data_IF_677690782617
#
_entry.id   IF_677690782617
#
_cell.length_a   1.000
_cell.length_b   1.000
_cell.length_c   1.000
_cell.angle_alpha   90.00
_cell.angle_beta   90.00
_cell.angle_gamma   90.00
#
_symmetry.space_group_name_H-M   'P 1'
#
loop_
_entity.id
_entity.type
_entity.pdbx_description
1 polymer ?
#
# COMPACT_ATOMS: atom_id res chain seq x y z
N UNK A 1 64.98 -18.00 42.22
CA UNK A 1 63.73 -18.51 41.62
C UNK A 1 62.85 -16.98 41.31
N UNK A 2 63.44 -16.16 40.24
CA UNK A 2 63.13 -15.11 39.58
C UNK A 2 62.13 -15.14 38.46
N UNK A 3 62.08 -16.35 37.23
CA UNK A 3 61.85 -16.42 35.74
C UNK A 3 60.39 -16.42 35.91
N UNK A 4 59.48 -16.91 36.98
CA UNK A 4 58.16 -17.33 37.12
C UNK A 4 57.08 -16.05 37.06
N UNK A 5 58.00 -14.71 37.67
CA UNK A 5 57.19 -13.68 37.27
C UNK A 5 56.75 -12.92 35.93
N UNK A 6 57.99 -13.11 35.44
CA UNK A 6 57.71 -12.52 33.49
C UNK A 6 56.61 -12.99 33.03
N UNK A 7 56.49 -15.01 33.34
CA UNK A 7 55.66 -15.08 32.56
C UNK A 7 54.37 -15.00 32.76
N UNK A 8 54.15 -15.15 34.16
CA UNK A 8 53.02 -14.43 34.89
C UNK A 8 52.46 -12.78 33.79
N UNK A 9 53.46 -12.32 34.20
CA UNK A 9 53.23 -10.73 33.45
C UNK A 9 52.66 -10.59 32.19
N UNK A 10 53.37 -11.54 31.07
CA UNK A 10 53.17 -11.92 29.77
C UNK A 10 51.70 -12.43 29.71
N UNK A 11 51.20 -13.73 30.58
CA UNK A 11 50.16 -14.31 30.51
C UNK A 11 48.86 -13.14 30.62
N UNK A 12 49.17 -12.11 31.68
CA UNK A 12 47.76 -11.15 31.66
C UNK A 12 47.66 -10.03 30.63
N UNK A 13 49.05 -9.60 30.06
CA UNK A 13 48.66 -8.97 28.74
C UNK A 13 48.42 -9.57 27.77
N UNK A 14 48.46 -10.86 27.41
CA UNK A 14 47.63 -11.41 26.86
C UNK A 14 46.59 -11.68 27.03
N UNK A 15 45.97 -11.84 28.29
CA UNK A 15 44.45 -11.95 28.28
C UNK A 15 43.64 -10.78 28.39
N UNK A 16 44.08 -9.72 28.32
CA UNK A 16 44.11 -7.93 28.33
C UNK A 16 43.98 -7.83 26.87
N UNK A 17 44.56 -8.26 25.58
CA UNK A 17 44.62 -8.05 24.59
C UNK A 17 43.76 -8.83 23.66
N UNK A 18 43.29 -10.46 24.52
CA UNK A 18 42.60 -10.90 23.86
C UNK A 18 40.94 -10.53 24.13
N UNK A 19 40.79 -9.97 25.59
CA UNK A 19 39.59 -9.13 26.29
C UNK A 19 39.50 -7.64 25.32
N UNK A 20 40.47 -6.82 24.59
CA UNK A 20 40.46 -5.47 24.13
C UNK A 20 39.66 -6.55 22.79
N UNK A 21 40.10 -7.36 21.97
CA UNK A 21 39.75 -7.77 20.68
C UNK A 21 38.48 -8.55 20.85
N UNK A 22 37.94 -8.88 21.78
CA UNK A 22 36.65 -9.29 22.06
C UNK A 22 35.41 -8.22 22.37
N UNK A 23 36.19 -7.53 22.84
CA UNK A 23 35.18 -5.63 23.31
C UNK A 23 34.60 -5.80 21.33
N UNK A 24 35.48 -5.79 20.69
CA UNK A 24 35.54 -4.91 19.43
C UNK A 24 34.70 -5.52 18.64
N UNK A 25 34.66 -7.28 18.90
CA UNK A 25 34.20 -8.34 18.27
C UNK A 25 32.85 -8.51 18.24
N UNK A 26 32.61 -8.34 19.77
CA UNK A 26 31.55 -8.38 20.26
C UNK A 26 30.29 -6.64 19.58
N UNK A 27 30.79 -5.75 19.82
CA UNK A 27 30.55 -4.46 19.00
C UNK A 27 30.17 -4.45 17.72
N UNK A 28 31.09 -5.40 16.89
CA UNK A 28 30.92 -4.75 15.58
C UNK A 28 29.80 -6.09 15.75
N UNK A 29 30.01 -7.20 16.21
CA UNK A 29 28.30 -8.31 15.83
C UNK A 29 27.34 -7.41 16.35
N UNK A 30 27.41 -6.69 17.28
CA UNK A 30 26.01 -6.01 18.14
C UNK A 30 25.51 -5.00 17.39
N UNK A 31 26.58 -4.22 16.15
CA UNK A 31 26.00 -3.41 15.23
C UNK A 31 25.71 -4.38 13.69
N UNK A 32 26.29 -5.61 13.88
CA UNK A 32 25.81 -5.91 12.44
C UNK A 32 24.07 -6.62 12.51
N UNK A 33 23.65 -7.22 13.42
CA UNK A 33 23.03 -7.51 14.14
C UNK A 33 21.59 -6.25 14.32
N UNK A 34 22.08 -4.91 14.43
CA UNK A 34 21.17 -4.18 14.22
C UNK A 34 20.86 -3.56 13.03
N UNK A 35 21.92 -3.91 12.05
CA UNK A 35 22.27 -3.32 10.42
C UNK A 35 20.99 -4.10 10.07
N UNK A 36 20.99 -5.95 10.08
CA UNK A 36 20.37 -6.43 9.72
C UNK A 36 19.23 -6.45 9.93
N UNK A 37 18.62 -6.51 11.07
CA UNK A 37 16.90 -5.67 11.08
C UNK A 37 16.30 -4.73 10.81
N UNK A 38 17.27 -3.23 10.51
CA UNK A 38 17.33 -2.41 10.14
C UNK A 38 16.21 -2.82 8.47
N UNK A 39 18.11 -3.40 7.52
CA UNK A 39 17.31 -3.95 6.48
C UNK A 39 16.34 -4.79 6.12
N UNK A 40 16.28 -5.60 7.11
CA UNK A 40 15.25 -6.36 6.96
C UNK A 40 13.30 -5.62 6.98
N UNK A 41 13.61 -4.70 8.23
CA UNK A 41 12.44 -3.99 8.06
C UNK A 41 12.24 -3.04 6.97
N UNK A 42 13.07 -2.83 6.32
CA UNK A 42 13.18 -1.72 5.01
C UNK A 42 12.40 -2.81 3.74
N UNK A 43 12.78 -3.70 3.85
CA UNK A 43 12.88 -4.97 2.67
C UNK A 43 11.53 -5.17 2.84
N UNK A 44 10.42 -5.28 4.24
CA UNK A 44 9.59 -6.03 4.00
C UNK A 44 8.37 -4.73 3.91
N UNK A 45 9.00 -3.43 4.36
CA UNK A 45 8.30 -1.85 3.89
C UNK A 45 8.09 -1.98 2.54
N UNK A 46 9.18 -1.98 1.45
CA UNK A 46 9.42 -1.51 -0.11
C UNK A 46 8.50 -3.03 -0.51
N UNK A 47 8.29 -4.17 0.29
CA UNK A 47 7.81 -5.42 -0.27
C UNK A 47 6.16 -5.06 -0.27
N UNK A 48 5.84 -4.74 0.99
CA UNK A 48 4.35 -4.56 1.01
C UNK A 48 4.04 -2.89 -0.03
N UNK A 49 4.93 -2.27 -0.06
CA UNK A 49 4.56 -1.32 -1.45
C UNK A 49 4.11 -1.77 -2.81
N UNK A 50 5.31 -2.62 -3.21
CA UNK A 50 5.44 -2.90 -4.22
C UNK A 50 4.46 -3.64 -4.60
N UNK A 51 3.84 -4.53 -3.37
CA UNK A 51 2.51 -5.29 -3.62
C UNK A 51 1.47 -4.79 -3.88
N UNK A 52 1.22 -3.79 -2.80
CA UNK A 52 -0.16 -2.57 -2.50
C UNK A 52 -0.19 -2.19 -4.47
N UNK A 53 0.67 -1.61 -5.01
CA UNK A 53 0.89 -0.98 -5.93
C UNK A 53 0.86 -1.27 -7.45
N UNK A 54 1.48 -3.00 -7.44
CA UNK A 54 1.17 -3.79 -8.41
C UNK A 54 -0.19 -4.44 -8.32
N UNK A 55 -0.87 -5.19 -7.16
CA UNK A 55 -2.36 -5.26 -6.98
C UNK A 55 -3.65 -4.41 -7.50
N UNK A 56 -3.24 -3.36 -6.84
CA UNK A 56 -3.95 -2.15 -6.78
C UNK A 56 -3.68 -1.96 -8.51
N UNK A 57 -3.00 -1.76 -9.02
CA UNK A 57 -3.11 -1.17 -10.40
C UNK A 57 -3.99 -2.08 -11.51
N UNK A 58 -3.25 -3.46 -11.36
CA UNK A 58 -4.08 -4.63 -12.03
C UNK A 58 -5.69 -4.62 -11.96
N UNK A 59 -6.01 -4.41 -10.08
CA UNK A 59 -7.95 -4.35 -10.83
C UNK A 59 -7.99 -3.07 -10.75
N UNK A 60 -7.80 -1.53 -10.76
CA UNK A 60 -7.88 -0.18 -11.09
C UNK A 60 -8.06 -0.27 -12.70
N UNK A 61 -6.90 -0.97 -13.26
CA UNK A 61 -7.07 -1.45 -14.65
C UNK A 61 -8.14 -1.84 -15.41
N UNK A 62 -8.51 -2.91 -14.48
CA UNK A 62 -9.79 -3.67 -14.94
C UNK A 62 -10.91 -3.49 -14.05
N UNK A 63 -11.42 -2.13 -14.03
CA UNK A 63 -12.60 -1.77 -13.43
C UNK A 63 -13.29 -1.66 -15.05
N UNK A 64 -14.26 -2.07 -14.82
CA UNK A 64 -15.82 -2.47 -15.80
C UNK A 64 -15.61 -0.62 -16.08
N UNK A 65 -15.73 -0.57 -17.46
CA UNK A 65 -15.96 1.32 -18.00
C UNK A 65 -17.29 0.96 -18.60
N UNK A 66 -17.66 0.06 -19.32
CA UNK A 66 -19.04 -0.17 -19.53
C UNK A 66 -20.38 0.45 -19.01
N UNK A 67 -20.57 0.29 -17.13
CA UNK A 67 -21.32 -0.52 -16.28
C UNK A 67 -20.75 0.50 -15.20
N UNK A 68 -19.83 0.98 -15.35
CA UNK A 68 -18.97 1.46 -13.84
C UNK A 68 -20.03 1.42 -12.35
N UNK A 69 -19.19 0.46 -11.92
CA UNK A 69 -19.73 0.53 -10.50
C UNK A 69 -18.41 1.09 -9.87
N UNK A 70 -18.50 2.02 -9.56
CA UNK A 70 -17.56 2.95 -8.51
C UNK A 70 -17.90 3.99 -7.35
N UNK A 71 -17.17 3.69 -5.95
CA UNK A 71 -18.01 4.77 -5.20
C UNK A 71 -16.77 4.91 -3.62
N UNK A 72 -16.94 5.64 -3.39
CA UNK A 72 -16.58 5.91 -1.98
C UNK A 72 -17.41 6.01 -0.53
N UNK A 73 -17.53 5.13 0.30
CA UNK A 73 -18.24 5.39 1.66
C UNK A 73 -17.61 5.65 2.83
N UNK A 74 -18.31 6.28 3.18
CA UNK A 74 -17.69 6.57 5.17
C UNK A 74 -18.57 5.89 5.88
N UNK A 75 -18.32 4.66 6.38
CA UNK A 75 -18.38 3.28 6.97
C UNK A 75 -18.79 3.92 8.56
N UNK A 76 -20.01 3.98 9.02
CA UNK A 76 -19.94 4.49 10.43
C UNK A 76 -18.95 3.98 11.53
N UNK A 77 -18.91 2.64 11.40
CA UNK A 77 -18.38 1.88 12.28
C UNK A 77 -16.47 2.24 11.71
N UNK A 78 -15.88 2.22 10.82
CA UNK A 78 -14.55 3.01 10.37
C UNK A 78 -14.19 4.29 9.93
N UNK A 79 -13.12 4.32 10.76
CA UNK A 79 -12.16 5.74 10.59
C UNK A 79 -12.04 6.48 9.25
N UNK A 80 -12.07 5.81 8.70
CA UNK A 80 -11.72 6.23 6.99
C UNK A 80 -12.76 6.03 6.05
N UNK A 81 -12.37 6.36 4.76
CA UNK A 81 -13.25 6.04 3.77
C UNK A 81 -12.72 4.79 3.49
N UNK A 82 -13.37 4.01 2.66
CA UNK A 82 -13.87 2.97 1.81
C UNK A 82 -14.33 3.36 0.11
N UNK A 83 -13.26 2.15 -0.40
CA UNK A 83 -13.97 2.42 -1.86
C UNK A 83 -14.10 1.15 -2.23
N UNK A 84 -15.47 1.09 -3.00
CA UNK A 84 -16.27 -0.04 -3.34
C UNK A 84 -16.21 -0.05 -5.16
N UNK A 85 -16.01 -0.78 -5.47
CA UNK A 85 -15.62 -1.13 -7.28
C UNK A 85 -16.22 -2.42 -8.35
N UNK A 86 -16.72 -2.48 -8.96
CA UNK A 86 -16.83 -3.73 -9.96
C UNK A 86 -15.36 -3.77 -11.20
N UNK A 87 -14.77 -4.68 -10.61
CA UNK A 87 -13.57 -5.15 -12.26
C UNK A 87 -13.84 -6.41 -12.50
N UNK A 88 -12.66 -6.31 -13.74
CA UNK A 88 -12.86 -8.16 -14.26
C UNK A 88 -11.59 -8.80 -13.73
N UNK A 89 -11.65 -9.83 -12.95
CA UNK A 89 -10.65 -10.51 -12.53
C UNK A 89 -9.78 -11.39 -13.00
N UNK A 90 -10.62 -11.82 -14.50
CA UNK A 90 -10.15 -12.70 -15.73
C UNK A 90 -10.51 -13.79 -14.96
N UNK A 91 -9.49 -14.97 -15.35
CA UNK A 91 -9.79 -16.32 -15.27
C UNK A 91 -8.96 -16.68 -14.03
N UNK A 92 -9.89 -17.03 -13.18
CA UNK A 92 -9.10 -17.22 -11.58
C UNK A 92 -9.31 -19.05 -11.65
N UNK A 93 -8.38 -19.83 -10.82
CA UNK A 93 -8.46 -21.35 -10.82
C UNK A 93 -9.86 -21.62 -9.63
N UNK A 94 -10.46 -20.89 -9.17
CA UNK A 94 -11.76 -20.89 -8.84
C UNK A 94 -13.06 -20.45 -9.45
N UNK A 95 -13.69 -21.12 -10.10
CA UNK A 95 -14.66 -20.32 -11.17
C UNK A 95 -15.67 -19.52 -10.46
N UNK A 96 -15.85 -19.10 -8.72
CA UNK A 96 -16.07 -18.15 -7.96
C UNK A 96 -15.86 -16.83 -8.02
N UNK A 97 -14.41 -16.50 -8.24
CA UNK A 97 -13.93 -15.80 -8.58
C UNK A 97 -13.43 -15.05 -10.08
N UNK A 98 -14.02 -15.80 -11.29
CA UNK A 98 -13.69 -15.32 -12.69
C UNK A 98 -14.56 -13.93 -12.73
N UNK A 99 -14.08 -13.57 -14.12
CA UNK A 99 -14.72 -12.80 -14.53
C UNK A 99 -15.16 -11.11 -13.87
N UNK A 100 -15.71 -10.45 -14.10
CA UNK A 100 -16.47 -9.60 -13.23
C UNK A 100 -17.25 -9.44 -11.36
N UNK A 101 -15.97 -8.92 -10.94
CA UNK A 101 -16.32 -9.30 -8.95
C UNK A 101 -16.67 -7.58 -8.21
N UNK A 102 -16.92 -7.74 -7.64
CA UNK A 102 -17.33 -6.15 -6.07
C UNK A 102 -15.87 -6.66 -5.53
N UNK A 103 -14.84 -5.11 -5.36
CA UNK A 103 -13.53 -5.12 -5.15
C UNK A 103 -14.55 -4.30 -3.90
N UNK A 104 -13.84 -4.40 -2.08
CA UNK A 104 -13.56 -3.27 -0.86
C UNK A 104 -12.46 -2.97 -0.94
N UNK A 105 -12.42 -1.70 -0.77
CA UNK A 105 -10.76 -1.25 -0.30
C UNK A 105 -11.08 -0.74 0.89
N UNK A 106 -10.83 -1.09 2.36
CA UNK A 106 -11.19 0.04 3.53
C UNK A 106 -9.81 -0.59 4.51
N UNK A 107 -9.70 0.52 5.24
CA UNK A 107 -9.06 0.11 6.65
C UNK A 107 -9.49 -0.43 7.49
N UNK A 108 -9.13 -1.94 8.09
CA UNK A 108 -9.76 -2.75 8.85
C UNK A 108 -9.21 -1.63 10.62
N UNK A 109 -10.39 -2.53 11.47
CA UNK A 109 -9.83 -2.39 12.66
C UNK A 109 -8.67 -2.37 13.95
N UNK A 110 -7.56 -3.24 12.61
CA UNK A 110 -6.16 -3.31 13.12
C UNK A 110 -5.10 -2.96 12.30
N UNK A 111 -5.82 -1.81 11.66
CA UNK A 111 -5.04 -0.43 11.16
C UNK A 111 -4.33 -1.29 9.92
N UNK A 112 -5.35 -2.19 8.79
CA UNK A 112 -4.50 -2.87 8.02
C UNK A 112 -5.24 -2.24 6.32
N UNK A 113 -4.96 -2.38 5.44
CA UNK A 113 -5.58 -1.88 4.31
C UNK A 113 -6.05 -3.08 3.79
N UNK A 114 -6.89 -3.34 3.61
CA UNK A 114 -7.60 -4.78 3.21
C UNK A 114 -8.26 -4.19 1.67
N UNK A 115 -7.94 -5.63 0.51
CA UNK A 115 -8.82 -5.53 -0.37
C UNK A 115 -10.08 -6.61 -0.24
N UNK A 116 -10.99 -6.66 0.36
CA UNK A 116 -11.85 -8.02 0.09
C UNK A 116 -12.80 -7.71 -1.55
N UNK A 117 -12.61 -8.97 -1.86
CA UNK A 117 -12.96 -9.69 -3.33
C UNK A 117 -14.60 -10.67 -2.82
N UNK A 118 -15.63 -10.18 -3.37
CA UNK A 118 -16.89 -10.63 -3.09
C UNK A 118 -17.01 -11.94 -4.31
N UNK A 119 -17.48 -13.23 -3.48
CA UNK A 119 -17.70 -13.88 -4.90
C UNK A 119 -18.57 -13.51 -5.85
N UNK A 120 -18.69 -14.04 -7.51
CA UNK A 120 -19.90 -13.77 -8.10
C UNK A 120 -21.35 -14.18 -7.19
N UNK A 121 -21.13 -15.34 -6.86
CA UNK A 121 -22.61 -15.79 -5.96
C UNK A 121 -22.48 -15.62 -4.79
N UNK A 122 -21.38 -14.42 -3.96
CA UNK A 122 -21.70 -13.82 -3.19
C UNK A 122 -21.40 -14.13 -1.72
N UNK A 123 -21.03 -15.65 -1.64
CA UNK A 123 -21.12 -16.78 -0.99
C UNK A 123 -19.60 -16.78 -0.18
N UNK A 124 -18.73 -16.64 -0.79
CA UNK A 124 -17.09 -16.32 -0.48
C UNK A 124 -16.79 -15.02 -0.49
N UNK A 125 -15.64 -14.81 0.34
CA UNK A 125 -14.98 -13.32 0.56
C UNK A 125 -13.89 -14.00 0.39
N UNK A 126 -12.85 -12.92 -0.31
CA UNK A 126 -11.63 -13.11 -0.27
C UNK A 126 -10.91 -12.34 0.15
N UNK A 127 -10.34 -12.39 1.35
CA UNK A 127 -9.46 -10.85 1.90
C UNK A 127 -8.22 -10.65 1.95
N UNK A 128 -7.66 -9.78 0.70
CA UNK A 128 -6.32 -9.69 0.46
C UNK A 128 -5.98 -8.19 1.27
N UNK A 129 -4.52 -8.55 2.32
CA UNK A 129 -3.73 -7.56 3.40
C UNK A 129 -3.28 -6.69 2.10
N UNK A 130 -3.29 -5.98 1.83
CA UNK A 130 -2.52 -4.78 0.86
C UNK A 130 -1.38 -4.15 1.83
N UNK A 131 -1.82 -3.53 2.96
CA UNK A 131 -0.46 -2.62 4.21
C UNK A 131 -1.09 -2.85 4.92
N UNK A 132 -0.03 -2.76 6.12
CA UNK A 132 0.24 -2.92 7.80
C UNK A 132 0.49 -1.67 8.55
N UNK A 133 0.13 -1.60 9.45
CA UNK A 133 0.29 -0.30 10.42
C UNK A 133 -0.29 1.08 9.99
N UNK A 134 -1.13 1.26 9.42
CA UNK A 134 -1.83 2.54 8.87
C UNK A 134 -1.98 3.50 10.15
N UNK A 135 -1.21 4.43 10.00
CA UNK A 135 -2.08 5.59 11.32
C UNK A 135 -2.67 6.78 10.58
N UNK A 136 -2.99 6.75 9.13
CA UNK A 136 -3.33 7.91 8.14
C UNK A 136 -3.83 7.37 7.02
N UNK A 137 -4.65 7.63 6.33
CA UNK A 137 -5.08 7.16 4.98
C UNK A 137 -6.29 7.90 4.57
N UNK A 138 -5.85 8.53 3.14
CA UNK A 138 -6.57 9.64 2.49
C UNK A 138 -6.51 8.85 1.17
N UNK A 139 -7.77 9.39 0.13
CA UNK A 139 -8.17 9.15 -1.44
C UNK A 139 -8.71 10.73 -1.65
N UNK A 140 -7.87 10.73 -2.72
CA UNK A 140 -8.43 11.62 -3.75
C UNK A 140 -8.50 11.50 -5.03
N UNK A 141 -9.63 11.86 -5.81
CA UNK A 141 -10.42 11.02 -7.06
C UNK A 141 -10.36 12.39 -7.64
N UNK A 142 -9.72 12.09 -9.26
CA UNK A 142 -9.49 13.18 -10.16
C UNK A 142 -9.96 13.07 -11.42
N UNK A 143 -10.84 14.25 -11.94
CA UNK A 143 -11.98 14.09 -13.16
C UNK A 143 -11.28 15.00 -14.26
N UNK A 144 -10.99 14.96 -15.38
CA UNK A 144 -10.90 15.79 -16.39
C UNK A 144 -12.25 16.62 -16.61
N UNK A 145 -13.55 15.69 -16.26
CA UNK A 145 -14.58 16.71 -16.38
C UNK A 145 -15.36 17.43 -14.80
N UNK A 146 -15.49 18.58 -15.13
CA UNK A 146 -16.42 18.70 -14.01
C UNK A 146 -17.63 18.21 -13.95
N UNK A 147 -17.62 17.58 -12.59
CA UNK A 147 -19.12 16.86 -12.42
C UNK A 147 -19.79 17.28 -11.29
N UNK A 148 -20.08 18.96 -10.93
CA UNK A 148 -20.54 19.56 -9.83
C UNK A 148 -20.58 19.02 -8.65
N UNK A 149 -19.34 18.41 -8.23
CA UNK A 149 -19.18 17.68 -6.61
C UNK A 149 -18.55 19.19 -6.05
N UNK A 150 -18.51 19.16 -4.88
CA UNK A 150 -17.88 20.56 -3.90
C UNK A 150 -16.45 19.56 -4.31
N UNK A 151 -15.36 20.08 -5.22
CA UNK A 151 -13.91 20.06 -5.93
C UNK A 151 -13.84 21.21 -4.92
N UNK A 152 -12.33 20.35 -4.54
CA UNK A 152 -11.28 21.53 -4.52
C UNK A 152 -10.17 21.71 -6.02
N UNK A 153 -10.79 22.80 -6.29
CA UNK A 153 -10.44 23.28 -7.47
C UNK A 153 -8.73 23.51 -7.57
N UNK A 154 -8.17 22.64 -8.02
CA UNK A 154 -6.46 22.82 -7.97
C UNK A 154 -6.56 23.44 -9.44
N UNK A 155 -6.68 24.84 -9.28
CA UNK A 155 -6.43 25.65 -10.73
C UNK A 155 -5.30 25.51 -11.19
N UNK A 156 -4.74 24.54 -11.76
CA UNK A 156 -3.76 24.69 -12.73
C UNK A 156 -3.81 25.21 -14.33
N UNK A 157 -3.43 26.43 -14.66
CA UNK A 157 -3.88 27.44 -15.75
C UNK A 157 -3.97 26.78 -16.93
N UNK A 158 -3.71 25.54 -17.13
CA UNK A 158 -3.64 25.08 -18.86
C UNK A 158 -5.16 23.81 -19.38
N UNK A 159 -5.12 23.03 -18.22
CA UNK A 159 -6.03 21.89 -18.19
C UNK A 159 -6.50 21.91 -16.82
N UNK A 160 -8.04 21.83 -16.99
CA UNK A 160 -8.96 21.93 -16.05
C UNK A 160 -9.28 20.77 -15.24
N UNK A 161 -8.50 20.17 -14.57
CA UNK A 161 -8.42 18.96 -13.80
C UNK A 161 -9.11 19.26 -12.28
N UNK A 162 -10.38 18.19 -11.79
CA UNK A 162 -11.03 18.61 -10.91
C UNK A 162 -10.88 17.37 -9.88
N UNK A 163 -10.72 17.83 -8.07
CA UNK A 163 -9.84 17.18 -7.45
C UNK A 163 -11.26 16.38 -6.35
N UNK A 164 -11.63 15.85 -6.06
CA UNK A 164 -12.79 15.46 -5.19
C UNK A 164 -11.91 14.60 -3.80
N UNK A 165 -12.68 14.70 -2.59
CA UNK A 165 -12.45 13.67 -1.42
C UNK A 165 -13.12 12.77 -1.25
N UNK A 166 -13.99 12.62 -2.77
CA UNK A 166 -15.08 11.50 -2.49
C UNK A 166 -15.96 11.47 -3.65
N UNK A 167 -16.19 10.19 -4.08
CA UNK A 167 -16.99 9.98 -5.04
C UNK A 167 -17.92 9.29 -5.23
N UNK A 168 -19.29 9.70 -5.49
CA UNK A 168 -20.43 9.48 -5.46
C UNK A 168 -21.16 8.06 -5.71
N UNK A 169 -22.05 7.19 -4.68
CA UNK A 169 -22.44 6.02 -5.87
C UNK A 169 -23.15 6.14 -7.08
N UNK A 170 -23.89 7.59 -7.10
CA UNK A 170 -25.04 7.62 -8.29
C UNK A 170 -24.79 7.79 -9.60
N UNK A 171 -23.08 8.18 -9.17
CA UNK A 171 -22.28 8.30 -10.90
C UNK A 171 -21.73 7.56 -11.58
N UNK A 172 -22.38 6.87 -12.52
CA UNK A 172 -22.20 6.23 -13.27
C UNK A 172 -20.73 6.70 -14.20
N UNK A 173 -19.75 6.96 -13.34
CA UNK A 173 -18.75 7.38 -14.19
C UNK A 173 -17.68 7.15 -12.90
N UNK A 174 -16.03 6.50 -13.83
CA UNK A 174 -15.13 6.28 -12.82
C UNK A 174 -14.32 7.60 -12.79
N UNK A 175 -13.71 7.95 -11.14
CA UNK A 175 -12.09 8.67 -12.10
C UNK A 175 -11.13 8.88 -12.96
N UNK A 176 -10.54 9.36 -13.46
CA UNK A 176 -9.73 9.21 -14.37
C UNK A 176 -8.55 9.03 -13.46
N UNK A 177 -7.95 9.64 -12.01
CA UNK A 177 -6.43 9.19 -11.47
C UNK A 177 -7.29 9.26 -10.22
N UNK A 178 -6.93 8.38 -9.62
CA UNK A 178 -6.80 7.88 -8.05
C UNK A 178 -5.65 8.34 -7.34
N UNK A 179 -5.50 8.95 -5.98
CA UNK A 179 -3.79 9.21 -5.52
C UNK A 179 -4.81 9.22 -3.64
N UNK A 180 -3.82 7.84 -3.62
CA UNK A 180 -4.05 7.15 -2.18
C UNK A 180 -3.14 7.61 -1.32
N UNK A 181 -3.24 7.94 -0.09
CA UNK A 181 -2.30 8.81 0.63
C UNK A 181 -2.02 7.48 2.03
N UNK A 182 -0.85 6.61 2.52
CA UNK A 182 -0.89 6.18 3.53
C UNK A 182 0.61 6.68 4.16
N UNK A 183 0.23 6.57 5.59
CA UNK A 183 1.24 7.20 6.28
C UNK A 183 2.29 8.35 6.27
N UNK A 184 1.85 9.09 5.00
CA UNK A 184 2.52 9.94 4.24
C UNK A 184 2.80 10.08 3.31
N UNK A 185 3.30 8.58 2.74
CA UNK A 185 3.32 7.91 1.21
C UNK A 185 2.43 8.09 0.06
N UNK A 186 2.42 8.67 -1.01
CA UNK A 186 1.80 8.74 -2.06
C UNK A 186 1.87 8.11 -3.02
N UNK A 187 0.58 7.40 -3.37
CA UNK A 187 0.27 6.03 -4.27
C UNK A 187 -0.52 6.65 -5.25
N UNK A 188 -0.24 6.63 -6.62
CA UNK A 188 -1.10 7.17 -7.87
C UNK A 188 -1.21 6.08 -8.74
N UNK A 189 -2.93 5.81 -9.04
CA UNK A 189 -3.05 4.84 -9.84
C UNK A 189 -4.15 5.75 -11.11
N UNK A 190 -3.81 5.27 -12.21
CA UNK A 190 -5.00 5.37 -13.43
C UNK A 190 -6.17 4.59 -13.35
N UNK A 191 -7.26 5.30 -13.82
CA UNK A 191 -8.46 4.56 -14.13
C UNK A 191 -8.66 4.68 -15.37
N UNK A 192 -8.95 3.40 -16.72
CA UNK A 192 -9.34 3.69 -18.18
C UNK A 192 -10.60 4.49 -17.75
N UNK A 193 -10.46 5.26 -18.59
CA UNK A 193 -11.80 5.87 -19.24
C UNK A 193 -12.00 5.77 -20.43
N UNK A 194 -13.04 5.27 -20.97
CA UNK A 194 -13.57 5.04 -22.46
C UNK A 194 -13.69 6.03 -23.48
N UNK A 195 -12.47 5.87 -24.24
CA UNK A 195 -11.87 7.06 -25.05
C UNK A 195 -13.24 7.12 -25.42
N UNK A 196 -13.78 8.52 -25.64
CA UNK A 196 -14.88 9.63 -26.24
C UNK A 196 -14.07 9.88 -27.44
N UNK A 197 -14.46 8.35 -28.80
CA UNK A 197 -14.42 8.71 -29.94
C UNK A 197 -15.02 9.48 -30.45
N UNK A 198 -14.07 10.85 -30.69
CA UNK A 198 -14.47 12.62 -31.19
C UNK A 198 -15.39 11.66 -32.89
N UNK A 199 -16.53 11.65 -33.04
CA UNK A 199 -16.85 11.11 -34.71
C UNK A 199 -16.59 12.65 -35.00
N UNK A 200 -15.19 12.56 -36.06
CA UNK A 200 -15.11 13.65 -36.83
C UNK A 200 -15.80 13.68 -37.88
#
# INVERSE_FOLDING_TARGET
MKKNYFSLIEIVISIFLISIILIFLFKHFSNLIKLENNLKIIKENNFQKSFLHSRLSYVFNQINIEKPIFFSQFDKNNKFISLNFEFDNGSDPSPNFSFFLNGKIYVNNKNELILDILSFDKKELRKNVLFKNIKNFKVYFYSLEDNNLKSFLIKNYKNRIFCYSFWPKDKNDVPSMLEIFINDQKFVFFVPKKSITLEY
#
